data_IF_914105922169
#
_entry.id   IF_914105922169
#
_cell.length_a   1.000
_cell.length_b   1.000
_cell.length_c   1.000
_cell.angle_alpha   90.00
_cell.angle_beta   90.00
_cell.angle_gamma   90.00
#
_symmetry.space_group_name_H-M   'P 1'
#
loop_
_entity.id
_entity.type
_entity.pdbx_description
1 polymer ?
#
# COMPACT_ATOMS: atom_id res chain seq x y z
N UNK A 1 -0.44 11.45 -5.45
CA UNK A 1 -1.36 10.59 -6.67
C UNK A 1 -2.56 9.72 -5.44
N UNK A 2 -3.40 10.54 -5.37
CA UNK A 2 -4.73 9.96 -5.34
C UNK A 2 -5.35 9.87 -6.34
N UNK A 3 -6.11 8.08 -6.26
CA UNK A 3 -6.42 7.49 -8.07
C UNK A 3 -7.22 8.34 -8.38
N UNK A 4 -8.07 9.18 -8.51
CA UNK A 4 -8.80 10.20 -8.65
C UNK A 4 -10.00 9.31 -8.45
N UNK A 5 -10.26 8.31 -7.46
CA UNK A 5 -11.48 8.07 -7.40
C UNK A 5 -11.21 6.64 -8.27
N UNK A 6 -10.22 6.14 -8.91
CA UNK A 6 -10.34 4.95 -10.04
C UNK A 6 -9.80 3.69 -8.68
N UNK A 7 -9.01 3.87 -8.47
CA UNK A 7 -8.14 3.08 -7.28
C UNK A 7 -7.20 2.50 -8.58
N UNK A 8 -6.81 0.87 -8.14
CA UNK A 8 -6.47 0.47 -8.92
C UNK A 8 -6.73 0.21 -10.69
N UNK A 9 -7.68 0.79 -11.21
CA UNK A 9 -8.44 0.91 -12.54
C UNK A 9 -7.94 2.11 -13.58
N UNK A 10 -7.31 3.05 -12.71
CA UNK A 10 -6.49 3.80 -13.62
C UNK A 10 -4.99 2.87 -15.05
N UNK A 11 -4.88 3.64 -16.27
CA UNK A 11 -4.96 2.97 -16.68
C UNK A 11 -3.13 3.08 -16.23
N UNK A 12 -2.09 1.97 -16.58
CA UNK A 12 -0.54 2.33 -16.38
C UNK A 12 -0.38 1.64 -14.41
N UNK A 13 -1.74 1.76 -14.03
CA UNK A 13 -1.43 1.50 -12.87
C UNK A 13 -1.31 -0.36 -12.97
N UNK A 14 -0.71 -1.30 -11.61
CA UNK A 14 -0.33 -2.45 -11.92
C UNK A 14 -0.93 -2.92 -10.55
N UNK A 15 -2.39 -3.53 -10.62
CA UNK A 15 -3.08 -3.81 -9.18
C UNK A 15 -2.13 -5.14 -8.30
N UNK A 16 -1.58 -5.92 -9.11
CA UNK A 16 -0.59 -7.23 -8.73
C UNK A 16 0.22 -6.67 -7.74
N UNK A 17 1.14 -5.22 -7.54
CA UNK A 17 1.62 -4.61 -7.12
C UNK A 17 1.01 -3.80 -5.65
N UNK A 18 -0.03 -3.75 -5.58
CA UNK A 18 -0.96 -3.27 -4.53
C UNK A 18 -1.50 -4.19 -3.53
N UNK A 19 -1.85 -3.97 -2.13
CA UNK A 19 -2.24 -4.13 -1.36
C UNK A 19 -3.48 -3.46 -0.43
N UNK A 20 -4.63 -3.80 0.42
CA UNK A 20 -5.89 -2.76 0.73
C UNK A 20 -4.61 -2.28 2.49
N UNK A 21 -5.02 -1.33 2.74
CA UNK A 21 -4.29 -0.65 3.94
C UNK A 21 -5.93 -0.77 4.71
N UNK A 22 -6.02 -0.93 5.86
CA UNK A 22 -7.43 -0.71 6.95
C UNK A 22 -6.98 -0.10 7.97
N UNK A 23 -7.98 0.52 8.90
CA UNK A 23 -7.86 0.47 10.47
C UNK A 23 -8.64 -1.10 11.04
N UNK A 24 -7.11 -0.79 12.17
CA UNK A 24 -7.40 -2.34 13.40
C UNK A 24 -9.09 -2.67 13.15
N UNK A 25 -9.85 -1.54 13.47
CA UNK A 25 -11.46 -1.58 14.62
C UNK A 25 -12.10 -1.87 12.56
N UNK A 26 -11.62 -1.92 11.80
CA UNK A 26 -12.40 -1.90 10.51
C UNK A 26 -12.48 -2.70 9.45
N UNK A 27 -13.82 -3.26 8.89
CA UNK A 27 -13.31 -4.73 7.45
C UNK A 27 -12.59 -3.92 6.49
N UNK A 28 -11.74 -4.86 5.79
CA UNK A 28 -11.00 -4.42 4.94
C UNK A 28 -12.11 -4.80 3.77
N UNK A 29 -12.58 -3.87 2.62
CA UNK A 29 -13.71 -3.96 1.60
C UNK A 29 -12.62 -4.07 0.62
N UNK A 30 -12.67 -5.33 0.29
CA UNK A 30 -12.74 -5.13 -1.41
C UNK A 30 -13.02 -4.63 -2.36
N UNK A 31 -11.95 -3.94 -3.36
CA UNK A 31 -12.73 -3.38 -4.28
C UNK A 31 -13.80 -3.87 -5.04
N UNK A 32 -15.30 -2.88 -4.90
CA UNK A 32 -16.56 -3.79 -5.63
C UNK A 32 -16.11 -4.16 -7.29
N UNK A 33 -15.36 -4.26 -7.57
CA UNK A 33 -15.42 -4.62 -9.11
C UNK A 33 -13.65 -5.29 -9.08
N UNK A 34 -13.50 -6.39 -9.04
CA UNK A 34 -12.66 -7.53 -10.11
C UNK A 34 -11.28 -7.39 -10.20
N UNK A 35 -10.65 -6.12 -9.53
CA UNK A 35 -9.31 -6.03 -9.75
C UNK A 35 -8.30 -7.02 -8.47
N UNK A 36 -8.07 -8.23 -8.88
CA UNK A 36 -7.33 -9.11 -7.59
C UNK A 36 -5.97 -7.96 -7.64
N UNK A 37 -5.82 -7.83 -6.23
CA UNK A 37 -4.76 -7.25 -5.79
C UNK A 37 -3.91 -8.18 -5.73
N UNK A 38 -2.42 -7.68 -5.20
CA UNK A 38 -1.23 -8.71 -5.21
C UNK A 38 -0.70 -9.60 -4.09
N UNK A 39 -1.82 -8.63 -3.32
CA UNK A 39 -1.25 -8.92 -1.74
C UNK A 39 -2.19 -8.55 -0.87
N UNK A 40 -2.29 -9.25 0.37
CA UNK A 40 -3.19 -9.83 1.58
C UNK A 40 -3.69 -7.98 2.11
N UNK A 41 -4.96 -7.74 2.73
CA UNK A 41 -5.09 -6.41 3.60
C UNK A 41 -3.75 -6.78 4.83
N UNK A 42 -3.65 -4.96 4.75
CA UNK A 42 -2.66 -4.63 6.30
C UNK A 42 -3.66 -3.94 6.94
N UNK A 43 -3.27 -4.01 8.20
CA UNK A 43 -3.92 -3.32 9.32
C UNK A 43 -2.86 -1.75 9.94
N UNK A 44 -3.96 -0.82 9.94
CA UNK A 44 -3.07 0.39 10.54
C UNK A 44 -4.02 1.02 11.75
N UNK A 45 -2.81 1.04 13.09
CA UNK A 45 -3.59 1.66 14.05
C UNK A 45 -3.34 3.17 13.45
N UNK A 46 -4.37 3.78 13.69
CA UNK A 46 -3.94 5.30 13.20
C UNK A 46 -4.21 6.20 14.93
N UNK A 47 -3.50 6.94 15.52
CA UNK A 47 -3.37 7.39 16.19
C UNK A 47 -3.26 9.27 15.86
N UNK A 48 -3.70 9.95 14.82
CA UNK A 48 -3.62 11.30 14.97
C UNK A 48 -5.33 10.64 14.98
N UNK A 49 -5.85 11.67 15.97
CA UNK A 49 -7.18 12.57 16.19
C UNK A 49 -7.44 13.26 14.72
N UNK A 50 -9.22 13.18 15.11
CA UNK A 50 -9.59 13.28 13.55
C UNK A 50 -9.19 12.52 11.78
N UNK A 51 -7.94 11.73 11.97
CA UNK A 51 -7.46 11.11 10.84
C UNK A 51 -8.34 9.58 10.86
N UNK A 52 -8.56 9.75 9.33
CA UNK A 52 -9.05 8.37 8.67
C UNK A 52 -8.76 8.05 7.47
N UNK A 53 -8.02 6.52 7.10
CA UNK A 53 -7.91 6.18 6.11
C UNK A 53 -9.40 6.42 5.02
N UNK A 54 -9.67 6.58 4.46
CA UNK A 54 -10.70 6.32 2.96
C UNK A 54 -10.83 4.76 2.66
N UNK A 55 -11.65 4.50 2.10
CA UNK A 55 -11.77 2.84 2.27
C UNK A 55 -11.17 2.16 0.95
N UNK A 56 -10.52 3.35 -0.12
CA UNK A 56 -10.36 3.32 -1.28
C UNK A 56 -8.75 3.44 -1.48
N UNK A 57 -8.39 3.59 0.35
CA UNK A 57 -6.74 3.83 0.62
C UNK A 57 -6.22 2.22 -0.01
N UNK A 58 -4.86 2.46 -0.68
CA UNK A 58 -4.11 1.45 -1.16
C UNK A 58 -2.79 1.29 -1.07
N UNK A 59 -1.53 0.22 -0.63
CA UNK A 59 -0.29 0.39 -0.68
C UNK A 59 0.13 0.00 -1.83
N UNK A 60 1.08 0.73 -2.20
CA UNK A 60 1.92 0.43 -3.70
C UNK A 60 3.39 0.01 -2.82
N UNK A 61 3.24 -1.62 -2.98
CA UNK A 61 4.97 -2.14 -2.42
C UNK A 61 5.99 -1.74 -3.26
N UNK A 62 6.18 -1.50 -4.73
CA UNK A 62 6.78 -1.46 -5.92
C UNK A 62 7.18 -0.17 -5.87
N UNK A 63 6.63 0.84 -4.79
CA UNK A 63 6.84 2.33 -5.05
C UNK A 63 7.58 3.02 -3.62
N UNK A 64 8.88 2.08 -2.97
CA UNK A 64 9.96 2.56 -2.36
C UNK A 64 10.39 4.14 -2.66
N UNK A 65 10.26 4.92 -1.24
CA UNK A 65 10.70 6.05 -1.57
C UNK A 65 11.40 6.68 -0.46
N UNK A 66 12.55 7.20 -0.38
CA UNK A 66 12.97 8.20 0.83
C UNK A 66 12.56 9.20 1.31
N UNK A 67 12.50 9.86 2.02
CA UNK A 67 12.07 11.06 2.36
C UNK A 67 13.34 11.45 3.48
N UNK A 68 13.53 12.58 3.24
CA UNK A 68 14.36 13.21 3.87
C UNK A 68 13.94 13.75 5.56
N UNK A 69 14.66 14.04 6.16
CA UNK A 69 14.59 13.99 7.99
C UNK A 69 14.02 15.83 7.85
N UNK A 70 14.64 16.69 7.09
CA UNK A 70 14.03 18.09 6.82
C UNK A 70 12.76 18.23 6.39
N UNK A 71 12.15 17.41 5.59
CA UNK A 71 10.84 17.29 5.21
C UNK A 71 9.79 16.94 6.11
N UNK A 72 8.65 18.25 6.30
CA UNK A 72 7.78 18.05 7.09
C UNK A 72 6.65 16.97 6.81
N UNK A 73 6.42 16.36 7.66
CA UNK A 73 5.53 14.99 7.91
C UNK A 73 4.34 15.38 8.58
N UNK A 74 3.02 14.47 8.65
CA UNK A 74 2.21 14.14 9.54
C UNK A 74 2.36 12.94 9.63
N UNK A 75 2.29 12.25 10.61
CA UNK A 75 2.20 11.04 11.67
C UNK A 75 1.01 10.50 12.08
N UNK A 76 0.49 10.12 10.83
CA UNK A 76 -1.13 9.19 11.28
C UNK A 76 -1.09 8.05 12.39
N UNK A 77 0.15 7.35 12.07
CA UNK A 77 -0.28 5.89 12.94
C UNK A 77 1.17 4.90 12.37
N UNK A 78 0.81 3.59 12.51
CA UNK A 78 1.68 2.80 12.34
C UNK A 78 0.92 1.48 11.78
N UNK A 79 1.16 0.37 10.98
CA UNK A 79 1.12 -0.81 10.49
C UNK A 79 1.09 -1.73 11.83
N UNK A 80 0.71 -2.45 12.17
CA UNK A 80 0.49 -3.44 12.83
C UNK A 80 2.16 -4.10 12.51
N UNK A 81 2.93 -4.68 13.65
CA UNK A 81 3.89 -5.29 13.33
C UNK A 81 4.05 -7.25 12.83
N UNK A 82 2.72 -7.74 12.82
CA UNK A 82 3.05 -8.50 12.67
C UNK A 82 2.34 -8.59 10.97
N UNK A 83 1.72 -7.64 10.80
CA UNK A 83 0.74 -7.43 9.24
C UNK A 83 2.72 -6.42 8.36
N UNK A 84 3.53 -5.90 9.10
CA UNK A 84 4.75 -5.28 8.14
C UNK A 84 5.49 -6.24 8.40
N UNK A 85 5.62 -7.55 9.49
CA UNK A 85 6.87 -8.58 9.28
C UNK A 85 6.26 -9.48 7.94
N UNK A 86 5.05 -9.94 7.95
CA UNK A 86 4.48 -10.91 7.38
C UNK A 86 4.17 -10.69 5.42
N UNK A 87 3.47 -9.11 5.90
CA UNK A 87 2.74 -8.93 4.20
C UNK A 87 4.02 -7.96 3.68
N UNK A 88 3.93 -6.30 4.39
CA UNK A 88 4.34 -5.69 3.75
C UNK A 88 6.34 -5.76 3.63
N UNK A 89 7.31 -6.45 4.38
CA UNK A 89 8.34 -6.70 4.08
C UNK A 89 8.54 -7.60 2.81
N UNK A 90 8.19 -8.67 2.56
CA UNK A 90 7.81 -9.76 1.64
C UNK A 90 7.34 -9.08 0.07
N UNK A 91 6.28 -8.42 0.56
CA UNK A 91 5.12 -7.38 -0.37
C UNK A 91 7.12 -6.62 -1.19
N UNK A 92 7.23 -6.08 -0.44
CA UNK A 92 8.56 -5.16 -1.01
C UNK A 92 9.31 -6.00 -1.49
N UNK A 93 9.87 -6.58 -1.39
CA UNK A 93 10.95 -7.40 -1.05
C UNK A 93 10.80 -8.35 -3.03
N UNK A 94 9.35 -8.80 -3.03
CA UNK A 94 9.37 -9.43 -4.09
C UNK A 94 9.20 -8.35 -5.49
N UNK A 95 8.29 -7.15 -5.30
CA UNK A 95 8.24 -6.02 -6.03
C UNK A 95 9.25 -5.61 -6.20
N UNK A 96 10.78 -5.74 -5.69
CA UNK A 96 11.62 -4.82 -5.81
C UNK A 96 12.47 -5.87 -6.41
N UNK A 97 12.75 -7.37 -6.57
CA UNK A 97 13.44 -8.49 -6.82
C UNK A 97 12.59 -8.28 -8.46
N UNK A 98 11.83 -8.44 -8.53
CA UNK A 98 11.11 -8.51 -10.58
C UNK A 98 11.63 -7.19 -10.88
N UNK A 99 11.51 -6.03 -10.26
CA UNK A 99 12.12 -5.09 -11.26
C UNK A 99 13.16 -4.99 -11.22
N UNK A 100 14.47 -5.83 -10.67
CA UNK A 100 15.57 -5.81 -11.11
C UNK A 100 15.83 -6.93 -12.14
N UNK A 101 15.02 -8.08 -12.46
CA UNK A 101 15.04 -9.10 -13.50
C UNK A 101 14.77 -8.64 -14.33
N UNK A 102 13.48 -7.94 -14.67
CA UNK A 102 13.08 -6.77 -15.91
C UNK A 102 14.10 -6.14 -16.19
N UNK A 103 15.08 -5.24 -15.81
CA UNK A 103 16.35 -4.54 -15.84
C UNK A 103 17.31 -5.33 -17.06
N UNK A 104 17.70 -6.89 -16.49
CA UNK A 104 18.40 -7.34 -17.47
C UNK A 104 18.26 -8.08 -18.37
N UNK A 105 16.72 -7.71 -18.97
CA UNK A 105 16.37 -7.92 -20.42
C UNK A 105 16.16 -7.29 -21.61
N UNK A 106 16.47 -6.11 -21.11
CA UNK A 106 16.53 -4.91 -22.07
C UNK A 106 18.07 -3.78 -22.28
#
# INVERSE_FOLDING_TARGET
>A
MTYMGQACKRKGVKPARHGIIYQVNKKPRQAAQGANLGYQPIRMRVTAEGETLAKESRVNYAKLVTVEHNVKVYFIGQILPGDFDSIVRPAVDDCWSAKRIGRSRR
#
